data_IF_668790091243
#
_entry.id   IF_668790091243
#
_cell.length_a   1.000
_cell.length_b   1.000
_cell.length_c   1.000
_cell.angle_alpha   90.00
_cell.angle_beta   90.00
_cell.angle_gamma   90.00
#
_symmetry.space_group_name_H-M   'P 1'
#
loop_
_entity.id
_entity.type
_entity.pdbx_description
1 polymer ?
#
# COMPACT_ATOMS: atom_id res chain seq x y z
N UNK A 1 3.33 -7.08 -10.06
CA UNK A 1 2.55 -7.94 -9.14
C UNK A 1 2.05 -7.62 -7.70
N UNK A 2 1.12 -7.82 -7.01
CA UNK A 2 0.35 -7.07 -6.44
C UNK A 2 1.29 -7.31 -5.20
N UNK A 3 1.94 -8.18 -4.76
CA UNK A 3 2.73 -7.53 -3.47
C UNK A 3 3.90 -6.45 -3.38
N UNK A 4 4.79 -6.26 -4.42
CA UNK A 4 5.66 -5.34 -4.74
C UNK A 4 4.67 -4.09 -4.77
N UNK A 5 3.76 -3.83 -5.42
CA UNK A 5 2.82 -2.38 -5.25
C UNK A 5 2.54 -2.26 -3.97
N UNK A 6 1.57 -3.33 -3.11
CA UNK A 6 1.10 -3.41 -1.51
C UNK A 6 2.68 -2.77 -1.04
N UNK A 7 3.59 -3.36 -1.20
CA UNK A 7 4.97 -3.07 -0.45
C UNK A 7 5.74 -2.20 -0.76
N UNK A 8 5.22 -1.33 -2.28
CA UNK A 8 6.10 0.45 -2.47
C UNK A 8 4.85 0.98 -1.42
N UNK A 9 3.78 0.83 -1.69
CA UNK A 9 2.66 1.41 -0.66
C UNK A 9 3.03 1.91 0.74
N UNK A 10 3.19 0.45 1.12
CA UNK A 10 3.72 0.70 2.89
C UNK A 10 5.23 1.56 3.05
N UNK A 11 6.07 1.32 2.03
CA UNK A 11 7.30 1.68 1.87
C UNK A 11 7.60 3.07 1.48
N UNK A 12 6.34 4.24 1.13
CA UNK A 12 6.16 5.38 0.65
C UNK A 12 5.41 6.29 1.85
N UNK A 13 4.33 5.50 2.67
CA UNK A 13 3.72 6.24 3.85
C UNK A 13 4.37 6.10 5.02
N UNK A 14 5.77 5.55 5.60
CA UNK A 14 6.27 4.73 6.64
C UNK A 14 7.32 6.39 5.82
N UNK A 15 7.11 7.08 7.84
CA UNK A 15 8.13 8.02 8.29
C UNK A 15 9.05 7.72 8.60
N UNK A 16 9.45 6.92 9.02
CA UNK A 16 10.72 6.08 9.53
C UNK A 16 11.27 4.74 9.12
N UNK A 17 12.13 3.75 8.84
CA UNK A 17 12.59 2.83 8.31
C UNK A 17 11.96 1.85 9.19
N UNK A 18 11.39 0.57 7.86
CA UNK A 18 10.47 -0.44 8.30
C UNK A 18 11.60 -1.17 9.10
N UNK A 19 11.04 -1.93 10.26
CA UNK A 19 12.02 -2.75 11.17
C UNK A 19 11.50 -4.47 10.96
N UNK A 20 10.37 -4.21 10.61
CA UNK A 20 9.90 -6.13 10.68
C UNK A 20 8.21 -5.28 9.59
N UNK A 21 8.05 -6.71 8.84
CA UNK A 21 7.14 -7.01 7.94
C UNK A 21 6.71 -8.19 8.18
N UNK A 22 5.21 -8.35 7.99
CA UNK A 22 4.55 -9.90 8.06
C UNK A 22 4.18 -9.65 6.76
N UNK A 23 3.82 -10.50 6.37
CA UNK A 23 3.51 -11.43 4.63
C UNK A 23 2.12 -12.42 5.42
N UNK A 24 1.48 -12.20 4.88
CA UNK A 24 0.28 -12.84 5.55
C UNK A 24 -0.75 -13.36 4.31
N UNK A 25 -0.39 -14.85 3.76
CA UNK A 25 -0.79 -15.61 2.44
C UNK A 25 -2.08 -16.30 2.64
N UNK A 26 -3.06 -15.85 2.18
CA UNK A 26 -4.48 -16.63 2.59
C UNK A 26 -5.45 -17.02 1.63
N UNK A 27 -5.66 -18.40 2.08
CA UNK A 27 -6.88 -18.97 1.18
C UNK A 27 -6.14 -19.55 -0.31
N UNK A 28 -5.81 -19.69 -1.45
CA UNK A 28 -5.55 -20.24 -2.70
C UNK A 28 -3.87 -19.91 -2.68
N UNK A 29 -3.45 -19.01 -2.15
CA UNK A 29 -2.33 -18.32 -2.17
C UNK A 29 -1.37 -19.16 -1.24
N UNK A 30 -1.83 -19.54 -0.04
CA UNK A 30 -1.28 -20.21 0.43
C UNK A 30 -0.86 -21.74 0.05
N UNK A 31 -1.96 -21.92 -0.63
CA UNK A 31 -1.00 -23.63 -1.14
C UNK A 31 -0.05 -23.14 -2.55
N UNK A 32 0.47 -22.09 -3.05
CA UNK A 32 1.26 -22.18 -3.60
C UNK A 32 2.56 -21.57 -3.45
N UNK A 33 3.74 -21.37 -4.36
CA UNK A 33 5.22 -20.97 -4.20
C UNK A 33 5.04 -19.90 -3.73
N UNK A 34 4.80 -18.94 -2.59
CA UNK A 34 4.88 -17.81 -2.26
C UNK A 34 6.56 -16.94 -2.50
N UNK A 35 7.54 -17.91 -2.43
CA UNK A 35 8.67 -17.00 -2.82
C UNK A 35 8.87 -15.94 -3.71
N UNK A 36 8.68 -15.98 -4.84
CA UNK A 36 8.32 -14.85 -6.12
C UNK A 36 7.64 -13.73 -5.28
N UNK A 37 6.02 -14.01 -4.59
CA UNK A 37 5.45 -12.87 -4.30
C UNK A 37 6.28 -12.27 -2.40
N UNK A 38 6.96 -13.00 -2.09
CA UNK A 38 8.12 -12.15 -1.03
C UNK A 38 9.08 -11.62 -1.48
N UNK A 39 9.82 -12.20 -2.32
CA UNK A 39 10.68 -11.60 -2.89
C UNK A 39 10.03 -9.95 -3.98
N UNK A 40 9.01 -10.18 -4.79
CA UNK A 40 8.26 -8.65 -4.83
C UNK A 40 7.69 -7.60 -3.95
N UNK A 41 7.56 -8.24 -2.54
CA UNK A 41 7.15 -7.34 -1.58
C UNK A 41 8.29 -6.70 -1.14
N UNK A 42 9.17 -7.69 -0.71
CA UNK A 42 10.37 -6.61 -0.46
C UNK A 42 11.21 -5.43 -1.19
N UNK A 43 11.14 -5.98 -2.45
CA UNK A 43 11.29 -4.85 -3.99
C UNK A 43 10.46 -3.67 -3.45
N UNK A 44 9.16 -4.14 -2.75
CA UNK A 44 8.41 -2.85 -2.77
C UNK A 44 8.43 -2.23 -1.56
N UNK A 45 8.38 -2.83 -0.55
CA UNK A 45 8.83 -2.22 0.74
C UNK A 45 10.03 -1.57 -0.09
N UNK A 46 11.21 -1.70 0.09
CA UNK A 46 12.30 -1.36 -0.16
C UNK A 46 12.65 -0.26 -0.58
N UNK A 47 12.22 -0.06 -1.86
CA UNK A 47 12.52 0.67 -3.09
C UNK A 47 12.36 2.24 -2.41
N UNK A 48 11.69 2.53 -1.80
CA UNK A 48 11.35 4.58 -1.52
C UNK A 48 12.64 4.87 -0.63
N UNK A 49 13.22 3.32 -0.19
CA UNK A 49 14.50 4.09 0.99
C UNK A 49 15.76 3.91 0.62
N UNK A 50 15.87 3.80 -0.79
CA UNK A 50 17.07 3.40 -1.43
C UNK A 50 17.22 3.83 -2.57
N UNK A 51 18.26 4.71 -3.12
CA UNK A 51 19.30 5.15 -4.13
C UNK A 51 19.25 4.50 -5.22
N UNK A 52 19.04 2.65 -5.52
CA UNK A 52 19.33 2.29 -6.31
C UNK A 52 18.32 0.97 -6.72
N UNK A 53 18.31 0.65 -7.82
CA UNK A 53 17.05 -0.49 -7.82
C UNK A 53 16.94 -1.39 -7.33
N UNK A 54 15.89 -1.50 -6.74
CA UNK A 54 15.28 -2.92 -5.80
C UNK A 54 14.44 -3.56 -6.73
N UNK A 55 15.42 -4.60 -7.18
CA UNK A 55 14.75 -6.04 -7.73
C UNK A 55 14.43 -7.37 -6.92
N UNK A 56 14.03 -8.40 -8.41
CA UNK A 56 13.80 -9.93 -7.22
C UNK A 56 15.15 -10.59 -6.92
N UNK A 57 16.58 -10.23 -7.73
CA UNK A 57 17.72 -10.21 -7.96
C UNK A 57 18.47 -10.17 -5.87
N UNK A 58 18.15 -8.26 -6.20
CA UNK A 58 18.89 -7.70 -4.83
C UNK A 58 18.28 -8.19 -3.42
N UNK A 59 16.20 -8.09 -3.65
CA UNK A 59 15.47 -7.26 -2.86
C UNK A 59 15.77 -8.32 -1.05
N UNK A 60 16.24 -9.63 -1.37
CA UNK A 60 16.40 -10.25 -0.29
C UNK A 60 17.51 -9.73 0.32
N UNK A 61 18.63 -9.74 -0.12
CA UNK A 61 20.03 -9.39 0.32
C UNK A 61 19.78 -7.82 1.20
N UNK A 62 19.42 -7.55 0.40
CA UNK A 62 18.75 -6.00 0.79
C UNK A 62 18.43 -5.83 2.28
N UNK A 63 17.20 -6.68 2.25
CA UNK A 63 16.34 -6.68 3.45
C UNK A 63 16.80 -7.20 4.30
N UNK A 64 18.36 -8.41 4.10
CA UNK A 64 18.86 -8.77 5.68
C UNK A 64 20.32 -7.70 5.90
N UNK A 65 20.81 -7.14 5.02
CA UNK A 65 21.76 -6.29 5.43
C UNK A 65 21.45 -5.21 5.87
N UNK A 66 19.70 -4.64 6.05
CA UNK A 66 19.35 -3.55 6.44
C UNK A 66 18.58 -3.95 8.22
N UNK A 67 18.95 -5.39 8.32
CA UNK A 67 17.94 -6.06 9.53
C UNK A 67 17.00 -6.19 9.52
N UNK A 68 16.03 -5.85 8.25
CA UNK A 68 14.45 -6.45 8.09
C UNK A 68 14.12 -7.31 8.38
N UNK A 69 13.36 -7.75 9.32
CA UNK A 69 12.88 -8.70 10.31
C UNK A 69 11.49 -9.13 9.10
N UNK A 70 11.46 -10.23 8.48
CA UNK A 70 10.29 -10.81 7.21
C UNK A 70 10.26 -12.18 8.33
N UNK A 71 8.41 -12.09 8.82
CA UNK A 71 7.72 -13.15 9.14
C UNK A 71 6.95 -13.38 7.89
N UNK A 72 6.18 -14.81 8.16
CA UNK A 72 5.53 -15.16 7.26
C UNK A 72 4.37 -16.00 7.31
N UNK A 73 2.98 -15.61 7.42
CA UNK A 73 2.09 -16.60 7.57
C UNK A 73 1.67 -17.42 6.83
N UNK A 74 0.81 -18.99 6.83
CA UNK A 74 -0.12 -19.76 5.58
C UNK A 74 -1.42 -19.48 6.27
N UNK A 75 -2.14 -19.45 5.93
CA UNK A 75 -3.52 -19.33 6.80
C UNK A 75 -4.88 -20.60 5.23
N UNK A 76 -5.74 -21.07 5.45
CA UNK A 76 -6.54 -21.75 5.04
C UNK A 76 -7.82 -20.99 5.04
N UNK A 77 -7.99 -20.40 4.03
CA UNK A 77 -9.41 -19.29 3.98
C UNK A 77 -10.20 -19.71 4.81
N UNK A 78 -10.79 -18.67 5.68
CA UNK A 78 -12.43 -18.14 6.25
C UNK A 78 -12.72 -16.81 5.74
N UNK A 79 -12.21 -16.32 4.22
CA UNK A 79 -12.11 -14.92 3.78
C UNK A 79 -13.39 -14.71 2.80
N UNK A 80 -13.76 -13.94 2.47
CA UNK A 80 -14.53 -13.56 1.37
C UNK A 80 -14.21 -13.23 -0.08
N UNK A 81 -12.35 -13.50 0.07
CA UNK A 81 -11.55 -13.65 -0.87
C UNK A 81 -11.13 -15.53 -0.99
N UNK A 82 -11.34 -15.46 -2.46
CA UNK A 82 -10.42 -16.61 -3.36
C UNK A 82 -9.05 -16.78 -2.87
N UNK A 83 -8.47 -15.54 -2.60
CA UNK A 83 -6.95 -15.30 -2.17
C UNK A 83 -7.03 -14.14 -1.60
N UNK A 84 -5.83 -13.80 -0.67
CA UNK A 84 -5.85 -12.46 0.02
C UNK A 84 -4.08 -12.25 0.25
N UNK A 85 -3.92 -11.35 -0.22
CA UNK A 85 -2.40 -10.94 0.50
C UNK A 85 -2.37 -9.77 1.57
N UNK A 86 -2.27 -9.85 2.71
CA UNK A 86 -1.92 -8.91 3.84
C UNK A 86 -0.74 -8.76 3.82
N UNK A 87 -0.45 -7.85 4.33
CA UNK A 87 0.51 -6.65 4.35
C UNK A 87 1.08 -5.94 5.85
N UNK A 88 1.67 -6.16 6.90
CA UNK A 88 1.91 -5.61 8.03
C UNK A 88 3.24 -5.28 8.37
N UNK A 89 3.92 -3.85 8.49
CA UNK A 89 5.08 -3.10 8.77
C UNK A 89 4.71 -2.51 9.71
N UNK A 90 5.89 -2.52 10.96
CA UNK A 90 6.26 -1.54 11.78
C UNK A 90 7.60 -1.01 11.57
N UNK A 91 7.78 0.58 11.87
CA UNK A 91 8.91 1.22 11.59
C UNK A 91 9.53 1.07 13.00
N UNK A 92 10.54 1.52 12.85
CA UNK A 92 11.63 1.95 13.89
C UNK A 92 10.94 3.15 14.90
N UNK A 93 10.19 4.03 14.65
CA UNK A 93 9.10 4.77 15.64
C UNK A 93 8.13 4.46 16.35
N UNK A 94 8.10 2.93 16.00
CA UNK A 94 6.88 2.16 16.30
C UNK A 94 5.51 2.33 15.89
N UNK A 95 4.97 2.91 14.78
CA UNK A 95 3.88 2.38 14.01
C UNK A 95 4.14 1.57 13.22
N UNK A 96 2.59 1.76 12.89
CA UNK A 96 2.07 0.31 12.50
C UNK A 96 1.61 0.60 10.89
N UNK A 97 2.10 -0.33 9.66
CA UNK A 97 1.43 0.18 8.69
C UNK A 97 0.78 -1.15 8.14
N UNK A 98 -0.42 -0.80 7.71
CA UNK A 98 -1.37 -2.00 6.75
C UNK A 98 -2.48 -2.09 5.54
N UNK A 99 -1.75 -2.91 4.40
CA UNK A 99 -2.17 -3.28 3.28
C UNK A 99 -2.47 -4.66 2.82
N UNK A 100 -4.08 -4.62 2.10
CA UNK A 100 -4.33 -6.05 1.89
C UNK A 100 -4.71 -5.73 0.32
N UNK A 101 -4.30 -7.42 -0.30
CA UNK A 101 -5.03 -6.62 -1.58
C UNK A 101 -5.41 -8.31 -2.25
N UNK A 102 -5.90 -8.50 -3.24
CA UNK A 102 -6.83 -9.59 -3.98
C UNK A 102 -6.47 -9.50 -5.62
N UNK A 103 -6.39 -10.64 -6.02
CA UNK A 103 -6.11 -10.85 -7.37
C UNK A 103 -7.96 -10.98 -8.14
N UNK A 104 -8.66 -10.04 -8.74
CA UNK A 104 -9.88 -10.44 -9.58
C UNK A 104 -10.04 -10.50 -11.25
N UNK A 105 -10.40 -11.62 -11.46
CA UNK A 105 -9.86 -11.73 -13.00
C UNK A 105 -8.41 -11.11 -13.60
N UNK A 106 -7.43 -11.84 -12.93
CA UNK A 106 -6.21 -11.17 -13.08
C UNK A 106 -6.03 -9.91 -13.19
N UNK A 107 -6.73 -9.18 -12.41
CA UNK A 107 -6.59 -8.00 -11.98
C UNK A 107 -6.22 -7.57 -10.44
N UNK A 108 -4.82 -6.89 -10.59
CA UNK A 108 -4.72 -6.73 -8.86
C UNK A 108 -6.09 -5.83 -8.40
N UNK A 109 -6.12 -5.61 -7.16
CA UNK A 109 -7.35 -5.04 -6.06
C UNK A 109 -6.93 -4.94 -5.18
N UNK A 110 -6.47 -3.41 -4.03
CA UNK A 110 -6.65 -3.11 -2.88
C UNK A 110 -7.59 -3.39 -2.42
N UNK A 111 -7.77 -3.67 -1.02
CA UNK A 111 -9.01 -3.87 -0.14
C UNK A 111 -9.16 -3.24 1.20
N UNK A 112 -7.49 -3.55 1.54
CA UNK A 112 -7.42 -2.56 2.83
C UNK A 112 -6.30 -2.20 2.72
N UNK A 113 -6.30 -1.00 3.38
CA UNK A 113 -5.13 0.34 3.40
C UNK A 113 -5.49 0.71 4.81
N UNK A 114 -3.97 0.97 4.99
CA UNK A 114 -4.18 1.21 6.75
C UNK A 114 -5.68 0.68 7.21
N UNK A 115 -6.44 1.37 8.29
CA UNK A 115 -7.53 0.89 9.02
C UNK A 115 -8.66 1.30 8.03
N UNK A 116 -8.49 1.27 6.70
CA UNK A 116 -9.78 1.63 6.15
C UNK A 116 -10.14 0.40 4.54
N UNK A 117 -11.38 -0.14 4.59
CA UNK A 117 -11.54 -1.16 3.39
C UNK A 117 -11.83 -0.39 2.48
N UNK A 118 -11.01 -0.70 1.07
CA UNK A 118 -11.26 -0.21 -0.10
C UNK A 118 -11.59 -1.18 -1.34
N UNK A 119 -11.98 -0.96 -2.51
CA UNK A 119 -11.63 -1.67 -3.57
C UNK A 119 -11.51 -0.62 -4.37
N UNK A 120 -10.05 -1.15 -5.16
CA UNK A 120 -9.25 0.14 -5.75
C UNK A 120 -7.87 -0.43 -6.21
N UNK A 121 -8.04 -0.59 -7.96
CA UNK A 121 -6.70 -0.92 -8.64
C UNK A 121 -5.09 -0.35 -8.48
N UNK A 122 -4.50 -0.77 -7.52
CA UNK A 122 -3.17 0.14 -7.33
C UNK A 122 -2.17 0.27 -8.53
N UNK A 123 -2.97 0.95 -9.69
CA UNK A 123 -1.88 1.18 -10.67
C UNK A 123 -1.79 2.90 -10.91
N UNK A 124 -0.61 2.88 -12.03
CA UNK A 124 0.16 4.07 -12.33
C UNK A 124 0.63 4.78 -11.42
N UNK A 125 0.18 6.47 -10.98
CA UNK A 125 0.88 6.72 -9.56
C UNK A 125 -0.17 7.28 -8.98
N UNK A 126 -0.17 6.87 -7.59
CA UNK A 126 -1.37 6.65 -6.48
C UNK A 126 -0.65 7.92 -5.75
N UNK A 127 -1.95 8.77 -5.40
CA UNK A 127 -1.85 10.11 -4.49
C UNK A 127 -2.54 9.70 -3.10
N UNK A 128 -1.92 9.41 -1.79
CA UNK A 128 -3.13 9.23 -0.89
C UNK A 128 -3.30 10.31 -0.01
N UNK A 129 -4.64 10.52 0.66
CA UNK A 129 -4.87 11.42 1.41
C UNK A 129 -5.38 11.45 2.47
N UNK A 130 -5.14 11.93 3.75
CA UNK A 130 -6.07 11.79 4.77
C UNK A 130 -6.90 13.11 5.12
N UNK A 131 -8.06 13.20 5.08
CA UNK A 131 -8.59 14.80 5.56
C UNK A 131 -9.71 14.24 6.44
N UNK A 132 -10.42 15.25 7.01
CA UNK A 132 -11.76 15.46 7.36
C UNK A 132 -12.71 15.24 6.48
N UNK A 133 -13.60 14.24 6.94
CA UNK A 133 -14.98 13.79 6.28
C UNK A 133 -15.62 14.70 6.34
N UNK A 134 -15.79 16.02 5.56
CA UNK A 134 -16.58 17.67 5.62
C UNK A 134 -16.75 17.55 3.84
N UNK A 135 -18.18 18.25 3.82
CA UNK A 135 -18.43 18.77 2.23
C UNK A 135 -16.89 19.77 1.94
N UNK A 136 -16.72 19.65 0.78
CA UNK A 136 -16.11 20.43 0.03
C UNK A 136 -14.75 20.43 -0.14
N UNK A 137 -14.07 19.56 1.02
CA UNK A 137 -12.69 18.89 1.10
C UNK A 137 -12.28 18.32 -0.17
N UNK A 138 -12.62 17.63 -1.08
CA UNK A 138 -12.30 17.22 -2.03
C UNK A 138 -12.42 17.89 -3.12
N UNK A 139 -13.54 19.06 -3.49
CA UNK A 139 -13.49 19.69 -4.19
C UNK A 139 -12.20 20.51 -4.18
N UNK A 140 -11.68 21.06 -3.19
CA UNK A 140 -10.62 21.65 -2.59
C UNK A 140 -9.11 20.84 -3.19
N UNK A 141 -9.41 19.75 -2.95
CA UNK A 141 -7.77 18.99 -3.67
C UNK A 141 -7.87 18.74 -5.16
N UNK A 142 -9.31 18.66 -5.98
CA UNK A 142 -9.60 18.62 -6.89
C UNK A 142 -9.09 19.66 -7.95
N UNK A 143 -9.40 20.75 -7.06
CA UNK A 143 -9.35 21.71 -7.67
C UNK A 143 -7.56 22.46 -7.73
N UNK A 144 -6.67 21.88 -6.21
CA UNK A 144 -5.76 22.14 -6.34
C UNK A 144 -4.88 21.37 -7.17
N UNK A 145 -4.98 19.66 -7.47
CA UNK A 145 -4.28 18.81 -8.54
C UNK A 145 -4.41 19.61 -9.88
N UNK A 146 -5.22 20.20 -9.78
CA UNK A 146 -6.14 20.63 -11.80
C UNK A 146 -5.10 22.08 -11.95
N UNK A 147 -5.42 22.93 -11.17
CA UNK A 147 -4.41 24.08 -10.86
C UNK A 147 -3.00 23.81 -11.63
N UNK A 148 -2.44 22.64 -11.34
CA UNK A 148 -0.92 21.79 -11.19
C UNK A 148 -0.93 21.33 -13.01
N UNK A 149 -2.00 21.51 -13.39
CA UNK A 149 -2.14 20.28 -14.36
C UNK A 149 -2.25 18.48 -14.23
N UNK A 150 -2.55 18.52 -12.71
CA UNK A 150 -1.97 17.09 -12.60
C UNK A 150 -3.96 16.55 -12.82
N UNK A 151 -3.85 15.76 -14.21
CA UNK A 151 -5.35 15.09 -13.83
C UNK A 151 -5.97 14.00 -13.27
N UNK A 152 -6.79 13.69 -12.94
CA UNK A 152 -7.36 12.55 -11.85
C UNK A 152 -7.94 11.59 -13.03
N UNK A 153 -7.27 10.18 -12.66
CA UNK A 153 -7.67 8.97 -13.86
C UNK A 153 -8.93 8.39 -12.64
N UNK A 154 -8.90 8.22 -11.52
CA UNK A 154 -9.58 7.86 -10.65
C UNK A 154 -9.64 7.85 -8.94
N UNK A 155 -10.58 7.69 -8.65
CA UNK A 155 -11.02 8.00 -6.89
C UNK A 155 -11.36 7.12 -6.30
N UNK A 156 -11.02 6.62 -5.17
CA UNK A 156 -11.61 5.94 -4.26
C UNK A 156 -12.08 6.72 -3.35
N UNK A 157 -12.97 7.09 -2.07
CA UNK A 157 -13.21 7.56 -0.99
C UNK A 157 -13.36 6.64 0.32
N UNK A 158 -12.59 6.22 1.10
CA UNK A 158 -13.42 5.45 2.15
C UNK A 158 -13.29 6.34 3.68
N UNK A 159 -14.55 6.32 4.18
CA UNK A 159 -14.57 7.46 5.01
C UNK A 159 -13.96 6.75 6.25
N UNK A 160 -14.43 7.40 7.57
CA UNK A 160 -13.64 7.42 8.41
C UNK A 160 -14.34 5.86 9.34
N UNK A 161 -13.27 4.79 9.56
CA UNK A 161 -13.44 3.78 9.91
C UNK A 161 -14.92 3.86 11.03
N UNK A 162 -15.83 2.60 10.92
CA UNK A 162 -17.39 2.85 11.94
C UNK A 162 -16.37 2.80 13.63
N UNK A 163 -17.10 3.46 14.50
CA UNK A 163 -16.86 4.03 16.08
C UNK A 163 -15.25 4.46 16.08
N UNK A 164 -15.22 5.37 14.82
CA UNK A 164 -13.76 6.14 14.71
C UNK A 164 -13.88 7.23 14.14
N UNK A 165 -15.03 8.53 14.91
CA UNK A 165 -15.50 9.20 14.01
C UNK A 165 -14.22 10.18 14.23
N UNK A 166 -13.17 10.10 14.93
CA UNK A 166 -12.34 11.44 15.04
C UNK A 166 -11.03 10.72 14.39
N UNK A 167 -11.21 9.67 13.24
CA UNK A 167 -10.07 9.80 12.16
C UNK A 167 -10.27 10.26 10.94
N UNK A 168 -9.53 10.42 10.60
CA UNK A 168 -9.58 11.18 9.17
C UNK A 168 -10.00 10.02 8.06
N UNK A 169 -10.61 10.34 7.01
CA UNK A 169 -10.91 9.70 5.95
C UNK A 169 -9.71 9.64 5.27
N UNK A 170 -9.92 8.88 4.51
CA UNK A 170 -8.65 8.23 3.69
C UNK A 170 -9.54 8.71 1.87
N UNK A 171 -8.57 8.83 0.42
CA UNK A 171 -9.06 9.10 -0.55
C UNK A 171 -7.23 8.44 -1.13
N UNK A 172 -7.94 7.52 -1.74
CA UNK A 172 -7.13 6.83 -2.78
C UNK A 172 -7.24 7.55 -4.34
N UNK A 173 -6.33 8.31 -4.51
CA UNK A 173 -6.25 9.12 -6.15
C UNK A 173 -5.10 8.38 -7.06
N UNK A 174 -6.00 8.25 -8.62
CA UNK A 174 -4.67 7.46 -9.28
C UNK A 174 -4.87 9.02 -10.34
N UNK A 175 -3.20 9.59 -10.64
CA UNK A 175 -3.00 10.60 -11.34
C UNK A 175 -2.01 10.34 -12.39
N UNK A 176 -2.29 11.20 -13.47
CA UNK A 176 -1.84 10.92 -14.56
C UNK A 176 0.01 10.91 -14.42
N UNK A 177 0.56 11.72 -13.16
CA UNK A 177 2.13 11.73 -12.83
C UNK A 177 2.49 11.88 -11.52
N UNK A 178 3.72 11.71 -11.50
CA UNK A 178 4.08 11.85 -9.84
C UNK A 178 3.81 12.95 -9.38
N UNK A 179 3.32 13.65 -8.11
CA UNK A 179 3.65 15.16 -7.56
C UNK A 179 5.09 15.10 -7.54
N UNK A 180 5.76 16.37 -7.57
CA UNK A 180 6.79 16.79 -7.10
C UNK A 180 6.99 17.08 -5.70
N UNK A 181 7.94 16.94 -5.34
CA UNK A 181 8.20 17.33 -3.41
C UNK A 181 8.09 18.59 -3.45
N UNK A 182 7.73 19.79 -4.13
CA UNK A 182 7.28 20.54 -3.94
C UNK A 182 6.20 20.54 -3.82
N UNK A 183 5.22 19.89 -4.46
CA UNK A 183 3.62 19.69 -4.53
C UNK A 183 3.48 18.70 -3.62
N UNK A 184 4.12 18.36 -2.98
CA UNK A 184 3.84 17.27 -1.47
C UNK A 184 4.08 17.54 -0.53
N UNK A 185 4.36 18.98 -0.12
CA UNK A 185 4.44 20.13 1.08
C UNK A 185 2.64 20.53 1.27
#
# INVERSE_FOLDING_TARGET
SLGRRLGLMLGQIASDPIERIEIDYVGKVADMDTGPVRVATLAGVLAPSLDGPVNAVNAEMLATERGLKVLESREASDSDYASLLKLRAWTSGGAEHMAAGSVFRGQPRLVLFEDHGVDFAPEGNLLTTRHSDAPGVLGQLASWLGERGVNIGGMHMAPSPEGKADQPALALIQVNRALTAEEER
#
